data_IF_921054218637
#
_entry.id   IF_921054218637
#
_cell.length_a   1.000
_cell.length_b   1.000
_cell.length_c   1.000
_cell.angle_alpha   90.00
_cell.angle_beta   90.00
_cell.angle_gamma   90.00
#
_symmetry.space_group_name_H-M   'P 1'
#
loop_
_entity.id
_entity.type
_entity.pdbx_description
1 polymer ?
#
# COMPACT_ATOMS: atom_id res chain seq x y z
N UNK A 1 7.15 3.57 7.42
CA UNK A 1 5.71 3.96 7.66
C UNK A 1 4.93 3.00 7.27
N UNK A 2 3.56 2.76 7.67
CA UNK A 2 3.27 2.37 7.53
C UNK A 2 1.06 3.09 7.89
N UNK A 3 0.70 3.25 7.20
CA UNK A 3 -0.33 3.97 7.28
C UNK A 3 -1.81 3.06 6.90
N UNK A 4 -3.10 3.07 7.48
CA UNK A 4 -4.11 2.59 7.16
C UNK A 4 -4.98 3.11 6.82
N UNK A 5 -6.38 2.72 5.85
CA UNK A 5 -7.33 3.02 5.18
C UNK A 5 -8.17 2.13 5.09
N UNK A 6 -9.29 1.84 5.93
CA UNK A 6 -10.39 0.74 5.06
C UNK A 6 -11.04 1.37 3.88
N UNK A 7 -10.81 2.10 3.34
CA UNK A 7 -11.43 2.98 2.15
C UNK A 7 -10.49 4.32 1.71
N UNK A 8 -9.67 3.91 0.38
CA UNK A 8 -8.79 4.91 0.26
C UNK A 8 -9.62 5.91 -0.24
N UNK A 9 -10.33 5.91 -1.54
CA UNK A 9 -11.06 7.10 -2.10
C UNK A 9 -10.26 8.30 -2.28
N UNK A 10 -10.81 9.40 -1.82
CA UNK A 10 -9.68 10.78 -1.60
C UNK A 10 -9.22 11.10 -1.10
N UNK A 11 -8.93 10.36 0.34
CA UNK A 11 -8.22 9.92 1.29
C UNK A 11 -7.71 9.57 1.55
N UNK A 12 -7.04 9.27 0.97
CA UNK A 12 -5.28 8.45 0.62
C UNK A 12 -4.64 9.41 0.73
N UNK A 13 -4.52 10.93 0.01
CA UNK A 13 -3.66 11.70 -0.17
C UNK A 13 -3.16 12.45 0.78
N UNK A 14 -3.86 12.40 2.39
CA UNK A 14 -3.33 12.57 3.51
C UNK A 14 -2.54 11.98 4.70
N UNK A 15 -1.79 10.74 3.55
CA UNK A 15 -0.74 10.23 3.98
C UNK A 15 0.10 10.63 3.12
N UNK A 16 0.31 11.35 2.30
CA UNK A 16 1.59 12.18 1.36
C UNK A 16 2.48 13.09 2.38
N UNK A 17 2.07 13.88 3.12
CA UNK A 17 2.39 14.59 4.11
C UNK A 17 2.80 14.04 5.44
N UNK A 18 2.71 12.93 5.44
CA UNK A 18 2.65 12.42 6.60
C UNK A 18 4.21 11.62 6.83
N UNK A 19 5.07 11.74 8.22
CA UNK A 19 6.32 11.36 7.87
C UNK A 19 7.31 11.60 7.03
N UNK A 20 7.80 13.01 6.33
CA UNK A 20 8.04 13.48 5.61
C UNK A 20 9.25 12.70 4.87
N UNK A 21 10.28 12.25 6.41
CA UNK A 21 11.92 11.21 6.28
C UNK A 21 11.42 10.35 5.11
N UNK A 22 10.49 9.84 5.36
CA UNK A 22 10.23 8.18 4.64
C UNK A 22 9.87 8.34 3.18
N UNK A 23 10.38 7.93 1.68
CA UNK A 23 10.42 8.04 0.88
C UNK A 23 9.08 7.88 0.15
N UNK A 24 9.02 6.16 0.56
CA UNK A 24 8.11 5.54 0.02
C UNK A 24 6.85 5.05 1.59
N UNK A 25 5.27 5.45 0.91
CA UNK A 25 4.65 5.37 2.22
C UNK A 25 3.94 3.81 1.69
N UNK A 26 3.68 3.10 2.99
CA UNK A 26 2.93 2.18 2.89
C UNK A 26 1.48 2.42 3.18
N UNK A 27 0.38 1.76 2.61
CA UNK A 27 -0.90 1.95 2.41
C UNK A 27 -1.37 0.62 2.65
N UNK A 28 -2.26 -0.17 4.16
CA UNK A 28 -2.76 -0.71 4.06
C UNK A 28 -4.48 -0.50 3.37
N UNK A 29 -4.81 -0.82 3.07
CA UNK A 29 -7.00 -1.03 2.46
C UNK A 29 -7.18 -2.30 2.64
N UNK A 30 -8.40 -2.21 2.63
CA UNK A 30 -9.84 -3.45 2.14
C UNK A 30 -10.49 -2.71 1.67
N UNK A 31 -10.21 -1.85 0.94
CA UNK A 31 -11.28 -1.36 -0.23
C UNK A 31 -10.67 -2.77 -1.07
N UNK A 32 -12.18 -3.14 -2.60
CA UNK A 32 -12.01 -3.87 -2.91
C UNK A 32 -12.00 -2.89 -4.48
N UNK A 33 -10.75 -3.11 -5.04
CA UNK A 33 -10.46 -2.13 -6.19
C UNK A 33 -10.19 -1.00 -5.98
N UNK A 34 -8.91 -0.24 -7.02
CA UNK A 34 -9.02 1.11 -6.90
C UNK A 34 -9.09 1.57 -8.80
N UNK A 35 -9.53 2.48 -9.38
CA UNK A 35 -9.09 2.83 -10.74
C UNK A 35 -8.04 2.83 -10.89
N UNK A 36 -7.33 2.59 -12.19
CA UNK A 36 -6.44 2.76 -13.05
C UNK A 36 -5.30 4.39 -12.53
N UNK A 37 -6.32 5.11 -12.90
CA UNK A 37 -6.11 6.67 -12.70
C UNK A 37 -5.82 6.97 -11.16
N UNK A 38 -6.34 6.58 -10.86
CA UNK A 38 -6.06 6.81 -8.65
C UNK A 38 -4.65 5.62 -8.47
N UNK A 39 -4.71 4.58 -8.88
CA UNK A 39 -3.53 3.89 -8.21
C UNK A 39 -2.15 4.43 -9.24
N UNK A 40 -2.52 5.15 -10.63
CA UNK A 40 -1.53 5.53 -10.46
C UNK A 40 -0.70 6.79 -10.16
N UNK A 41 -2.21 7.63 -10.12
CA UNK A 41 -1.61 8.90 -9.17
C UNK A 41 -1.27 8.81 -7.41
N UNK A 42 -1.68 7.21 -6.74
CA UNK A 42 -0.78 7.15 -5.75
C UNK A 42 0.49 6.36 -5.95
N UNK A 43 0.99 5.97 -7.11
CA UNK A 43 2.17 5.51 -7.32
C UNK A 43 3.14 6.54 -7.61
N UNK A 44 3.23 8.02 -8.73
CA UNK A 44 3.60 8.77 -8.76
C UNK A 44 3.49 9.85 -6.87
N UNK A 45 2.94 9.74 -6.60
CA UNK A 45 3.19 10.56 -5.16
C UNK A 45 3.98 9.71 -4.32
N UNK A 46 4.64 8.23 -4.77
CA UNK A 46 5.33 7.09 -3.94
C UNK A 46 4.42 6.79 -2.71
N UNK A 47 3.07 6.37 -2.85
CA UNK A 47 2.42 5.65 -2.29
C UNK A 47 2.30 4.14 -2.52
N UNK A 48 2.87 3.27 -1.74
CA UNK A 48 2.74 1.60 -2.07
C UNK A 48 1.68 1.21 -1.36
N UNK A 49 0.78 0.55 -1.98
CA UNK A 49 -0.69 -0.41 -1.63
C UNK A 49 -0.17 -1.29 -1.58
N UNK A 50 -0.61 -1.51 0.23
CA UNK A 50 -0.58 -2.79 0.69
C UNK A 50 -1.88 -2.99 1.05
N UNK A 51 -2.40 -4.72 0.53
CA UNK A 51 -3.91 -5.25 0.72
C UNK A 51 -3.87 -7.16 1.13
N UNK A 52 -4.73 -7.49 1.43
CA UNK A 52 -4.51 -8.99 1.51
C UNK A 52 -4.90 -9.54 0.27
N UNK A 53 -4.22 -10.98 0.18
CA UNK A 53 -3.96 -11.30 -1.06
C UNK A 53 -5.61 -11.87 -1.46
N UNK A 54 -6.66 -12.14 -0.84
CA UNK A 54 -7.80 -12.76 -0.97
C UNK A 54 -8.35 -11.03 -1.76
N UNK A 55 -7.72 -9.88 -1.69
CA UNK A 55 -8.43 -8.55 -2.09
C UNK A 55 -8.10 -8.21 -3.43
N UNK A 56 -6.73 -8.27 -3.58
CA UNK A 56 -5.71 -8.48 -4.78
C UNK A 56 -6.54 -8.96 -6.15
N UNK A 57 -6.93 -9.99 -5.98
CA UNK A 57 -8.30 -10.36 -7.49
C UNK A 57 -9.28 -9.16 -7.21
N UNK A 58 -9.58 -8.52 -6.35
CA UNK A 58 -10.42 -7.28 -6.84
C UNK A 58 -10.18 -6.56 -7.94
N UNK A 59 -8.83 -5.95 -7.57
CA UNK A 59 -8.18 -4.70 -8.56
C UNK A 59 -7.98 -5.33 -9.97
N UNK A 60 -8.02 -4.42 -11.00
CA UNK A 60 -7.80 -4.37 -12.29
C UNK A 60 -6.27 -5.17 -12.56
N UNK A 61 -6.93 -5.41 -13.24
CA UNK A 61 -5.44 -7.07 -13.51
C UNK A 61 -4.16 -6.18 -13.32
N UNK A 62 -4.31 -5.41 -14.82
CA UNK A 62 -2.67 -4.69 -14.91
C UNK A 62 -2.33 -4.07 -13.83
N UNK A 63 -3.19 -3.88 -12.31
CA UNK A 63 -2.18 -3.19 -11.22
C UNK A 63 -1.89 -4.30 -10.22
N UNK A 64 -1.90 -5.48 -10.43
CA UNK A 64 -2.31 -6.67 -9.44
C UNK A 64 -0.71 -6.83 -9.04
N UNK A 65 0.15 -6.91 -9.61
CA UNK A 65 1.54 -7.01 -9.68
C UNK A 65 2.53 -6.05 -9.02
N UNK A 66 1.75 -5.19 -9.10
CA UNK A 66 2.85 -3.95 -7.90
C UNK A 66 1.59 -3.97 -6.82
N UNK A 67 0.87 -4.59 -6.52
CA UNK A 67 0.77 -4.61 -5.21
C UNK A 67 1.05 -5.26 -4.28
N UNK A 68 1.27 -4.78 -2.56
CA UNK A 68 2.23 -5.49 -2.24
C UNK A 68 1.31 -6.36 -1.43
N UNK A 69 1.53 -7.63 -0.83
CA UNK A 69 0.39 -8.63 0.20
C UNK A 69 0.77 -8.10 1.54
N UNK A 70 0.08 -8.00 2.30
CA UNK A 70 0.49 -7.84 3.82
C UNK A 70 1.47 -8.91 4.72
N UNK A 71 1.09 -10.14 3.74
CA UNK A 71 1.89 -11.40 4.33
C UNK A 71 3.43 -10.65 3.93
N UNK A 72 3.66 -10.22 2.30
CA UNK A 72 4.82 -10.36 2.01
C UNK A 72 5.57 -9.01 2.66
N UNK A 73 4.88 -7.79 2.91
CA UNK A 73 5.28 -6.39 3.35
C UNK A 73 6.08 -6.70 5.02
N UNK A 74 4.94 -7.66 5.80
CA UNK A 74 5.69 -7.87 7.27
C UNK A 74 6.61 -8.92 7.24
N UNK A 75 6.85 -9.99 6.15
CA UNK A 75 8.22 -10.76 5.77
C UNK A 75 9.48 -9.63 5.63
N UNK A 76 9.01 -8.72 4.96
CA UNK A 76 10.30 -7.60 4.90
C UNK A 76 10.94 -6.90 5.80
N UNK A 77 9.61 -6.38 6.39
CA UNK A 77 9.89 -5.87 7.63
C UNK A 77 10.87 -6.94 9.10
N UNK A 78 10.28 -7.93 9.20
CA UNK A 78 11.37 -9.07 9.93
C UNK A 78 13.12 -9.25 9.64
N UNK A 79 12.71 -8.98 8.12
CA UNK A 79 14.22 -8.89 8.04
C UNK A 79 15.19 -7.59 8.12
N UNK A 80 14.28 -7.01 7.82
CA UNK A 80 14.93 -5.32 8.29
C UNK A 80 14.74 -5.18 10.13
N UNK A 81 15.04 -6.27 10.73
CA UNK A 81 14.87 -6.26 12.52
C UNK A 81 16.06 -6.55 12.62
N UNK A 82 16.98 -6.65 12.47
CA UNK A 82 17.95 -7.89 13.42
C UNK A 82 17.92 -8.10 14.98
N UNK A 83 17.40 -8.95 15.20
CA UNK A 83 17.45 -9.97 16.56
C UNK A 83 15.73 -10.15 16.86
N UNK A 84 14.11 -10.28 15.93
CA UNK A 84 13.08 -10.28 16.09
C UNK A 84 12.70 -12.08 16.21
N UNK A 85 14.05 -12.92 16.31
CA UNK A 85 13.73 -14.29 16.45
C UNK A 85 14.26 -14.37 17.65
#
# INVERSE_FOLDING_TARGET
MFATKTTCRDRWRQVINEADRIPVKHLLTLQEGVSEAQFREMTQANVQLVAPEPLIAKFPASIRTSIVTLESFLGDLRLLVPGAA
#
